data_IF_510557315839
#
_entry.id   IF_510557315839
#
_cell.length_a   1.000
_cell.length_b   1.000
_cell.length_c   1.000
_cell.angle_alpha   90.00
_cell.angle_beta   90.00
_cell.angle_gamma   90.00
#
_symmetry.space_group_name_H-M   'P 1'
#
loop_
_entity.id
_entity.type
_entity.pdbx_description
1 polymer ?
#
# COMPACT_ATOMS: atom_id res chain seq x y z
N UNK A 1 -31.58 2.94 9.99
CA UNK A 1 -31.14 2.12 11.09
C UNK A 1 -29.97 3.04 11.39
N UNK A 2 -29.62 3.47 12.49
CA UNK A 2 -28.15 4.04 13.54
C UNK A 2 -27.31 2.50 13.38
N UNK A 3 -26.61 1.97 12.45
CA UNK A 3 -25.60 1.01 12.71
C UNK A 3 -24.50 1.32 13.98
N UNK A 4 -24.97 1.25 15.20
CA UNK A 4 -24.19 1.39 16.87
C UNK A 4 -22.56 0.35 16.57
N UNK A 5 -22.20 -0.28 15.45
CA UNK A 5 -21.24 -1.20 15.37
C UNK A 5 -20.19 -0.24 14.50
N UNK A 6 -18.95 0.53 14.82
CA UNK A 6 -18.34 1.23 14.19
C UNK A 6 -17.94 0.21 13.15
N UNK A 7 -17.68 -1.01 13.33
CA UNK A 7 -17.03 -2.04 12.40
C UNK A 7 -18.42 -3.08 11.95
N UNK A 8 -18.53 -3.01 10.53
CA UNK A 8 -19.65 -3.91 10.37
C UNK A 8 -19.33 -4.53 8.57
N UNK A 9 -19.90 -5.92 8.41
CA UNK A 9 -20.18 -6.16 7.24
C UNK A 9 -20.82 -5.54 6.17
N UNK A 10 -21.01 -5.32 4.86
CA UNK A 10 -21.87 -4.83 3.60
C UNK A 10 -21.90 -6.46 2.61
N UNK A 11 -22.77 -6.15 1.91
CA UNK A 11 -22.60 -6.65 0.64
C UNK A 11 -23.14 -8.32 0.56
N UNK A 12 -23.97 -8.69 1.89
CA UNK A 12 -23.89 -10.07 2.16
C UNK A 12 -22.85 -10.39 2.59
N UNK A 13 -21.61 -10.18 3.01
CA UNK A 13 -20.41 -10.39 3.86
C UNK A 13 -18.82 -10.54 3.43
N UNK A 14 -19.09 -10.08 1.40
CA UNK A 14 -18.39 -9.62 1.06
C UNK A 14 -17.28 -8.50 1.28
N UNK A 15 -17.49 -7.31 1.91
CA UNK A 15 -16.72 -6.19 2.33
C UNK A 15 -16.87 -6.51 3.95
N UNK A 16 -15.70 -6.00 4.24
CA UNK A 16 -15.94 -5.68 6.03
C UNK A 16 -15.63 -4.36 6.29
N UNK A 17 -16.13 -3.13 6.72
CA UNK A 17 -16.41 -1.60 6.41
C UNK A 17 -15.28 -1.97 8.07
N UNK A 18 -14.26 -0.94 8.12
CA UNK A 18 -13.69 -0.96 9.75
C UNK A 18 -13.91 0.70 9.79
N UNK A 19 -14.59 1.25 10.48
CA UNK A 19 -14.67 2.52 11.02
C UNK A 19 -14.03 3.37 12.39
N UNK A 20 -13.37 2.35 12.88
CA UNK A 20 -12.43 2.40 13.91
C UNK A 20 -10.74 1.99 13.88
N UNK A 21 -10.34 1.15 14.63
CA UNK A 21 -8.54 1.09 14.38
C UNK A 21 -9.07 -0.76 14.57
N UNK A 22 -8.25 -1.15 13.10
CA UNK A 22 -8.00 -2.61 13.24
C UNK A 22 -6.48 -2.76 13.98
N UNK A 23 -6.44 -3.40 14.90
CA UNK A 23 -5.31 -3.57 15.76
C UNK A 23 -4.60 -5.17 14.90
N UNK A 24 -3.71 -5.50 14.31
CA UNK A 24 -2.95 -6.72 14.24
C UNK A 24 -1.93 -7.51 15.08
N UNK A 25 -2.35 -8.01 15.91
CA UNK A 25 -1.25 -8.56 17.21
C UNK A 25 0.61 -9.20 16.83
N UNK A 26 0.87 -9.53 17.44
CA UNK A 26 2.37 -9.81 16.96
C UNK A 26 1.70 -11.61 16.84
N UNK A 27 2.50 -11.36 15.43
CA UNK A 27 2.69 -12.95 15.16
C UNK A 27 1.69 -13.18 14.18
N UNK A 28 0.80 -12.18 13.48
CA UNK A 28 -0.60 -12.48 12.77
C UNK A 28 0.02 -12.22 11.17
N UNK A 29 -0.07 -12.55 10.58
CA UNK A 29 0.01 -12.43 9.06
C UNK A 29 -1.49 -11.72 8.39
N UNK A 30 -1.06 -11.13 7.35
CA UNK A 30 -1.85 -10.45 6.45
C UNK A 30 -1.14 -10.29 4.84
N UNK A 31 -1.99 -10.92 4.63
CA UNK A 31 -1.67 -11.68 2.74
C UNK A 31 -2.71 -10.99 1.61
N UNK A 32 -1.84 -10.47 0.42
CA UNK A 32 -2.68 -9.79 -0.63
C UNK A 32 -2.69 -8.65 0.16
N UNK A 33 -1.86 -8.21 0.58
CA UNK A 33 -2.34 -6.61 0.26
C UNK A 33 -0.83 -6.33 -0.92
N UNK A 34 -0.86 -5.45 -1.78
CA UNK A 34 -0.30 -5.07 -2.88
C UNK A 34 1.32 -4.52 -2.08
N UNK A 35 2.27 -5.05 -3.01
CA UNK A 35 3.95 -4.86 -2.63
C UNK A 35 4.24 -3.93 -3.98
N UNK A 36 5.43 -3.82 -3.82
CA UNK A 36 6.03 -2.78 -4.90
C UNK A 36 6.52 -4.13 -5.25
N UNK A 37 7.64 -3.98 -6.69
CA UNK A 37 8.39 -4.89 -7.33
C UNK A 37 9.55 -4.11 -6.89
N UNK A 38 10.25 -5.25 -6.51
CA UNK A 38 11.98 -4.79 -5.97
C UNK A 38 12.80 -3.52 -6.65
N UNK A 39 13.11 -2.34 -6.18
CA UNK A 39 13.84 -1.84 -6.34
C UNK A 39 15.25 -2.17 -5.91
N UNK A 40 16.50 -2.69 -7.03
CA UNK A 40 17.79 -2.94 -6.98
C UNK A 40 18.80 -1.10 -6.04
N UNK A 41 19.55 -1.94 -5.42
CA UNK A 41 20.99 -0.71 -5.08
C UNK A 41 21.14 0.13 -5.80
N UNK A 42 21.14 1.31 -5.77
CA UNK A 42 21.43 2.48 -6.33
C UNK A 42 23.14 2.20 -6.55
N UNK A 43 23.78 2.57 -7.88
CA UNK A 43 25.29 2.33 -8.56
C UNK A 43 25.62 3.63 -9.00
N UNK A 44 24.70 4.84 -8.67
CA UNK A 44 24.93 5.82 -9.34
C UNK A 44 25.97 6.91 -8.70
N UNK A 45 26.87 7.12 -9.70
CA UNK A 45 28.09 8.02 -9.46
C UNK A 45 27.80 9.47 -9.79
N UNK A 46 26.85 9.81 -10.11
CA UNK A 46 26.38 11.44 -9.90
C UNK A 46 25.06 11.41 -9.79
N UNK A 47 24.58 12.51 -9.76
CA UNK A 47 23.43 13.29 -9.65
C UNK A 47 22.10 12.32 -10.63
N UNK A 48 22.62 12.64 -11.91
CA UNK A 48 21.87 12.40 -12.95
C UNK A 48 21.20 10.54 -12.83
N UNK A 49 22.43 9.93 -12.46
CA UNK A 49 21.87 8.37 -12.13
C UNK A 49 21.32 8.44 -10.98
N UNK A 50 21.57 9.30 -9.71
CA UNK A 50 20.71 9.44 -8.63
C UNK A 50 18.77 9.68 -8.78
N UNK A 51 19.09 10.54 -10.15
CA UNK A 51 17.40 10.98 -10.46
C UNK A 51 16.85 10.05 -11.06
N UNK A 52 16.99 9.21 -11.69
CA UNK A 52 17.12 7.79 -12.80
C UNK A 52 16.76 6.42 -11.73
N UNK A 53 17.36 6.46 -10.89
CA UNK A 53 16.88 5.01 -10.08
C UNK A 53 15.93 5.86 -8.82
N UNK A 54 16.01 6.48 -8.44
CA UNK A 54 14.65 7.38 -7.64
C UNK A 54 13.32 7.76 -8.39
N UNK A 55 13.29 7.62 -9.69
CA UNK A 55 11.99 8.17 -10.70
C UNK A 55 11.79 6.38 -10.73
N UNK A 56 12.71 5.86 -11.02
CA UNK A 56 12.18 4.08 -11.30
C UNK A 56 11.91 3.77 -9.74
N UNK A 57 11.85 4.09 -8.79
CA UNK A 57 11.37 3.52 -7.69
C UNK A 57 9.96 4.33 -7.15
N UNK A 58 9.67 5.16 -7.86
CA UNK A 58 9.01 6.10 -7.61
C UNK A 58 7.34 5.30 -8.27
N UNK A 59 7.99 4.91 -9.95
CA UNK A 59 7.39 4.40 -11.07
C UNK A 59 6.41 3.08 -10.61
N UNK A 60 7.54 2.33 -10.00
CA UNK A 60 7.39 1.27 -8.81
C UNK A 60 6.30 1.02 -8.06
N UNK A 61 6.33 2.13 -7.10
CA UNK A 61 5.50 2.11 -5.88
C UNK A 61 4.10 3.04 -7.05
N UNK A 62 4.01 3.48 -7.44
CA UNK A 62 2.66 4.22 -8.23
C UNK A 62 2.17 3.10 -9.05
N UNK A 63 3.14 2.29 -9.63
CA UNK A 63 2.60 0.84 -10.37
C UNK A 63 1.54 -0.23 -9.64
N UNK A 64 2.59 0.03 -8.20
CA UNK A 64 1.68 -1.01 -6.78
C UNK A 64 0.71 -0.36 -6.41
N UNK A 65 0.16 0.74 -6.28
CA UNK A 65 -1.09 1.27 -6.13
C UNK A 65 -0.71 1.73 -4.49
N UNK A 66 0.77 1.82 -4.35
CA UNK A 66 1.19 2.64 -3.11
C UNK A 66 1.65 4.03 -2.64
N UNK A 67 1.48 4.29 -4.42
CA UNK A 67 1.41 5.58 -4.50
C UNK A 67 0.62 6.30 -5.12
N UNK A 68 0.16 7.55 -5.09
CA UNK A 68 -0.87 8.16 -6.09
C UNK A 68 0.10 8.18 -7.45
N UNK A 69 -0.55 8.15 -8.62
CA UNK A 69 -0.21 8.59 -9.93
C UNK A 69 -0.20 10.12 -9.97
N UNK A 70 0.85 10.34 -11.22
CA UNK A 70 0.74 11.81 -10.93
C UNK A 70 -0.46 12.23 -12.09
N UNK A 71 -0.66 13.54 -11.84
CA UNK A 71 -1.72 14.32 -11.81
C UNK A 71 -1.44 14.84 -13.65
#
# INVERSE_FOLDING_TARGET
MSYSSKNYMEQGGEKWIIGGTLEVLPGASVTGLPAAENQADSTATDVAGLVTDFNALLTKLKAAGLMAADE
#
